data_IF_432147602370
#
_entry.id   IF_432147602370
#
_cell.length_a   1.000
_cell.length_b   1.000
_cell.length_c   1.000
_cell.angle_alpha   90.00
_cell.angle_beta   90.00
_cell.angle_gamma   90.00
#
_symmetry.space_group_name_H-M   'P 1'
#
loop_
_entity.id
_entity.type
_entity.pdbx_description
1 polymer ?
#
# COMPACT_ATOMS: atom_id res chain seq x y z
N UNK A 1 1.99 -14.56 9.27
CA UNK A 1 2.43 -13.90 8.01
C UNK A 1 2.24 -12.63 7.92
N UNK A 2 3.02 -11.66 7.89
CA UNK A 2 2.86 -10.38 7.84
C UNK A 2 2.94 -9.66 5.91
N UNK A 3 2.12 -8.65 5.59
CA UNK A 3 2.44 -8.37 4.29
C UNK A 3 3.37 -6.87 4.28
N UNK A 4 3.94 -6.86 3.37
CA UNK A 4 5.53 -6.18 3.44
C UNK A 4 4.42 -5.01 2.85
N UNK A 5 4.12 -3.19 3.40
CA UNK A 5 4.00 -2.44 2.82
C UNK A 5 4.97 -1.38 2.60
N UNK A 6 4.47 -0.34 1.17
CA UNK A 6 5.43 0.51 0.65
C UNK A 6 4.95 1.45 -0.21
N UNK A 7 5.52 2.58 -0.37
CA UNK A 7 5.13 3.57 -1.03
C UNK A 7 5.36 3.73 -2.21
N UNK A 8 4.51 3.76 -3.08
CA UNK A 8 5.01 3.90 -4.77
C UNK A 8 5.27 5.20 -5.35
N UNK A 9 4.29 6.58 -4.39
CA UNK A 9 4.46 7.27 -5.10
C UNK A 9 4.17 8.94 -4.03
N UNK A 10 4.14 9.72 -3.55
CA UNK A 10 3.50 10.61 -3.00
C UNK A 10 2.91 12.35 -3.69
N UNK A 11 2.15 12.69 -3.42
CA UNK A 11 1.44 14.09 -4.01
C UNK A 11 1.97 15.03 -2.88
N UNK A 12 2.11 16.62 -2.53
CA UNK A 12 2.24 17.07 -2.26
C UNK A 12 1.59 18.62 -2.43
N UNK A 13 1.53 19.40 -1.77
CA UNK A 13 1.08 20.95 -1.84
C UNK A 13 2.24 21.22 -1.81
N UNK A 14 3.23 22.33 -2.93
CA UNK A 14 4.45 23.17 -3.02
C UNK A 14 4.21 23.76 -1.69
N UNK A 15 3.22 24.63 -1.29
CA UNK A 15 3.05 25.07 -0.02
C UNK A 15 1.17 24.61 0.71
N UNK A 16 1.47 24.91 1.94
CA UNK A 16 0.27 24.86 2.74
C UNK A 16 0.51 24.75 3.91
N UNK A 17 -0.67 25.77 4.54
CA UNK A 17 0.12 25.51 6.18
C UNK A 17 1.22 26.37 6.50
N UNK A 18 1.74 26.98 5.93
CA UNK A 18 3.17 27.66 5.89
C UNK A 18 4.34 26.78 5.81
N UNK A 19 4.33 25.60 5.34
CA UNK A 19 5.26 24.99 5.14
C UNK A 19 5.31 24.18 3.79
N UNK A 20 6.59 23.83 3.41
CA UNK A 20 6.82 23.34 1.99
C UNK A 20 6.40 22.07 1.80
N UNK A 21 6.20 21.76 0.37
CA UNK A 21 5.67 20.34 0.23
C UNK A 21 5.36 19.47 1.31
N UNK A 22 4.49 19.67 1.23
CA UNK A 22 3.10 18.98 2.29
C UNK A 22 2.25 17.61 1.79
N UNK A 23 2.74 16.79 2.27
CA UNK A 23 2.15 15.16 1.24
C UNK A 23 0.71 15.80 1.77
N UNK A 24 -0.56 15.27 0.94
CA UNK A 24 -1.56 15.21 1.11
C UNK A 24 -2.34 14.09 0.70
N UNK A 25 -1.77 13.24 -0.73
CA UNK A 25 -2.07 11.81 -0.79
C UNK A 25 -0.84 10.68 -0.99
N UNK A 26 -1.26 9.80 -0.51
CA UNK A 26 -0.05 8.70 -0.13
C UNK A 26 -0.37 7.82 -1.50
N UNK A 27 0.63 6.88 -2.30
CA UNK A 27 -0.26 5.71 -2.60
C UNK A 27 0.70 4.82 -2.01
N UNK A 28 -0.08 3.76 -1.98
CA UNK A 28 0.72 2.76 -0.77
C UNK A 28 0.39 1.52 -1.93
N UNK A 29 1.36 0.70 -1.53
CA UNK A 29 1.73 -0.77 -2.52
C UNK A 29 1.77 -1.81 -0.98
N UNK A 30 0.87 -2.75 -1.09
CA UNK A 30 0.91 -4.06 0.11
C UNK A 30 0.76 -5.03 -0.82
N UNK A 31 2.18 -6.10 -0.33
CA UNK A 31 2.83 -7.47 -1.20
C UNK A 31 2.89 -8.17 -0.19
N UNK A 32 2.32 -9.62 -0.62
CA UNK A 32 2.29 -11.13 0.34
C UNK A 32 2.88 -11.71 -0.64
N UNK A 33 4.42 -12.46 -0.13
CA UNK A 33 4.73 -13.63 -1.36
C UNK A 33 5.24 -14.98 -0.27
N UNK A 34 5.11 -16.23 -1.06
CA UNK A 34 4.91 -17.12 -0.35
C UNK A 34 5.29 -18.24 -2.06
N UNK A 35 6.47 -19.64 -1.49
CA UNK A 35 6.47 -20.31 -2.74
C UNK A 35 6.39 -19.66 -4.01
N UNK A 36 7.46 -18.35 -4.54
CA UNK A 36 7.80 -18.03 -5.98
C UNK A 36 6.10 -17.25 -6.53
N UNK A 37 5.28 -17.11 -5.35
CA UNK A 37 4.16 -16.12 -5.50
C UNK A 37 3.98 -14.94 -4.66
N UNK A 38 3.60 -14.21 -5.49
CA UNK A 38 3.48 -12.68 -5.06
C UNK A 38 1.78 -11.95 -4.65
N UNK A 39 1.47 -11.92 -3.66
CA UNK A 39 0.14 -10.88 -4.03
C UNK A 39 0.31 -9.75 -3.88
N UNK A 40 -0.04 -8.69 -4.96
CA UNK A 40 -0.33 -7.10 -4.54
C UNK A 40 -1.45 -6.08 -4.54
N UNK A 41 -1.53 -5.36 -3.76
CA UNK A 41 -2.64 -4.77 -3.76
C UNK A 41 -1.91 -3.28 -3.48
N UNK A 42 -2.56 -2.40 -4.35
CA UNK A 42 -2.22 -0.37 -4.21
C UNK A 42 -3.52 0.10 -4.06
N UNK A 43 -3.33 1.39 -3.66
CA UNK A 43 -4.37 2.38 -3.43
C UNK A 43 -3.52 3.42 -3.22
N UNK A 44 -4.18 4.57 -2.42
CA UNK A 44 -4.30 5.74 -2.04
C UNK A 44 -5.00 6.12 -1.16
N UNK A 45 -4.76 7.25 -0.18
CA UNK A 45 -5.15 7.94 1.34
C UNK A 45 -4.55 9.23 1.06
N UNK A 46 -5.75 9.89 1.41
CA UNK A 46 -5.37 11.11 1.71
C UNK A 46 -5.33 11.47 3.44
N UNK A 47 -4.32 12.53 3.20
CA UNK A 47 -3.66 12.60 4.34
C UNK A 47 -3.81 14.28 4.69
N UNK A 48 -3.65 14.97 6.12
CA UNK A 48 -4.10 16.43 6.10
C UNK A 48 -3.04 16.66 7.08
N UNK A 49 -2.50 17.68 7.11
CA UNK A 49 -1.77 18.92 7.57
C UNK A 49 -2.58 19.62 8.68
N UNK A 50 -2.02 19.61 9.55
CA UNK A 50 -3.32 20.29 10.47
C UNK A 50 -1.98 21.61 11.24
N UNK A 51 -2.33 22.97 11.24
CA UNK A 51 -1.45 24.31 11.07
C UNK A 51 -1.19 23.81 12.63
N UNK A 52 0.32 24.12 13.14
CA UNK A 52 0.65 23.98 14.20
C UNK A 52 0.94 22.62 14.54
N UNK A 53 0.85 21.81 13.91
CA UNK A 53 1.28 20.21 14.03
C UNK A 53 2.80 20.33 14.27
N UNK A 54 3.31 19.13 14.62
CA UNK A 54 4.66 19.13 14.25
C UNK A 54 5.00 18.66 12.72
N UNK A 55 5.95 19.24 12.06
CA UNK A 55 6.27 19.07 10.64
C UNK A 55 7.36 18.55 10.20
N UNK A 56 7.89 17.58 9.55
CA UNK A 56 9.05 16.58 9.47
C UNK A 56 8.90 17.11 7.63
N UNK A 57 10.04 17.68 7.44
CA UNK A 57 10.14 18.26 5.79
C UNK A 57 10.39 17.02 5.02
N UNK A 58 9.94 17.57 3.94
CA UNK A 58 9.84 15.99 2.95
C UNK A 58 11.13 15.42 3.12
N UNK A 59 12.21 15.86 2.79
CA UNK A 59 13.79 15.39 2.41
C UNK A 59 13.60 14.63 3.52
N UNK A 60 13.35 14.70 5.21
CA UNK A 60 13.72 13.62 6.02
C UNK A 60 12.71 12.80 6.53
N UNK A 61 11.64 12.61 5.66
CA UNK A 61 10.67 11.87 4.95
C UNK A 61 11.41 10.15 5.16
N UNK A 62 10.85 8.88 5.99
CA UNK A 62 11.22 7.70 6.02
C UNK A 62 9.70 6.82 5.32
N UNK A 63 10.28 5.85 4.64
CA UNK A 63 9.41 5.04 4.04
C UNK A 63 8.45 4.17 5.34
N UNK A 64 8.82 3.88 6.00
CA UNK A 64 8.77 3.57 7.67
C UNK A 64 7.66 4.47 8.03
N UNK A 65 7.86 6.01 8.42
CA UNK A 65 7.04 6.79 8.36
C UNK A 65 6.15 7.36 7.75
N UNK A 66 6.09 7.11 6.32
CA UNK A 66 5.04 7.32 5.50
C UNK A 66 4.19 6.15 5.67
N UNK A 67 4.35 5.07 5.75
CA UNK A 67 3.40 3.92 5.97
C UNK A 67 2.51 3.65 6.71
N UNK A 68 3.28 4.37 8.25
CA UNK A 68 2.82 4.77 9.39
C UNK A 68 1.48 5.19 9.69
N UNK A 69 1.85 6.34 8.45
CA UNK A 69 0.50 7.89 7.95
C UNK A 69 -0.16 7.18 7.35
N UNK A 70 0.06 6.36 6.34
CA UNK A 70 -0.76 5.48 5.55
C UNK A 70 -1.90 4.82 6.79
N UNK A 71 -0.94 3.63 7.39
CA UNK A 71 -1.77 2.85 7.85
C UNK A 71 -2.92 3.46 8.92
N UNK A 72 -2.71 4.72 9.45
CA UNK A 72 -3.37 5.18 10.37
C UNK A 72 -4.51 5.93 9.88
N UNK A 73 -4.18 6.75 8.74
CA UNK A 73 -5.04 7.44 7.73
C UNK A 73 -6.44 6.20 6.87
N UNK A 74 -5.69 5.10 6.66
CA UNK A 74 -7.05 3.87 6.82
C UNK A 74 -7.28 3.54 7.68
N UNK A 75 -7.19 3.15 8.90
CA UNK A 75 -7.24 2.75 9.96
C UNK A 75 -7.07 0.85 10.31
N UNK A 76 -7.47 0.76 11.52
CA UNK A 76 -7.19 -0.63 11.54
C UNK A 76 -7.77 -1.49 10.55
N UNK A 77 -9.25 -1.47 10.74
CA UNK A 77 -9.69 -2.45 9.62
C UNK A 77 -9.65 -2.57 8.62
N UNK A 78 -9.42 -1.15 7.92
CA UNK A 78 -8.75 -1.23 6.45
C UNK A 78 -7.99 -1.71 6.56
N UNK A 79 -6.73 -1.33 7.11
CA UNK A 79 -5.53 -2.82 7.11
C UNK A 79 -5.88 -4.27 7.14
N UNK A 80 -7.02 -4.31 7.90
CA UNK A 80 -6.68 -6.15 8.28
C UNK A 80 -7.32 -6.38 7.13
N UNK A 81 -8.69 -5.79 6.41
CA UNK A 81 -8.82 -6.21 4.91
C UNK A 81 -8.08 -6.20 3.77
N UNK A 82 -7.09 -5.46 3.50
CA UNK A 82 -6.31 -5.10 3.09
C UNK A 82 -5.02 -6.33 3.03
N UNK A 83 -4.93 -6.84 4.10
CA UNK A 83 -3.87 -8.34 4.40
C UNK A 83 -4.59 -9.29 4.17
N UNK A 84 -6.28 -9.48 4.77
CA UNK A 84 -6.98 -10.79 4.06
C UNK A 84 -7.07 -10.75 3.24
N UNK A 85 -7.19 -10.00 2.20
CA UNK A 85 -7.40 -9.98 0.81
C UNK A 85 -6.72 -10.25 0.15
N UNK A 86 -4.98 -9.49 1.07
CA UNK A 86 -3.69 -10.23 0.21
C UNK A 86 -3.58 -11.82 0.60
N UNK A 87 -3.62 -12.55 1.79
CA UNK A 87 -3.93 -13.53 2.38
C UNK A 87 -4.50 -14.54 0.78
N UNK A 88 -5.76 -14.25 0.99
CA UNK A 88 -6.71 -15.02 0.00
C UNK A 88 -6.30 -14.94 -1.34
N UNK A 89 -5.75 -13.98 -1.56
CA UNK A 89 -5.18 -13.62 -3.24
C UNK A 89 -4.38 -14.99 -3.54
N UNK A 90 -3.33 -14.83 -2.77
CA UNK A 90 -2.08 -15.76 -2.79
C UNK A 90 -2.07 -16.91 -2.23
N UNK A 91 -3.41 -17.22 -1.54
CA UNK A 91 -3.66 -18.55 -1.78
C UNK A 91 -4.74 -19.04 -2.92
N UNK A 92 -5.12 -18.22 -3.83
CA UNK A 92 -5.91 -18.86 -5.11
C UNK A 92 -4.82 -18.98 -5.61
N UNK A 93 -3.70 -18.07 -5.67
CA UNK A 93 -2.18 -18.67 -6.39
C UNK A 93 -1.97 -19.76 -6.41
N UNK A 94 -1.57 -20.15 -5.52
CA UNK A 94 -0.94 -20.90 -4.82
C UNK A 94 -1.92 -22.87 -5.10
N UNK A 95 -2.92 -22.48 -4.88
CA UNK A 95 -4.04 -23.33 -4.82
C UNK A 95 -5.43 -23.17 -5.33
N UNK A 96 -5.39 -22.74 -6.99
CA UNK A 96 -6.04 -22.40 -7.99
C UNK A 96 -7.66 -23.03 -7.67
N UNK A 97 -8.85 -22.78 -7.60
CA UNK A 97 -9.81 -23.18 -7.93
C UNK A 97 -10.35 -23.45 -9.57
N UNK A 98 -9.46 -22.35 -9.63
CA UNK A 98 -10.17 -22.91 -11.56
C UNK A 98 -8.50 -22.39 -12.21
N UNK A 99 -8.15 -23.11 -13.02
CA UNK A 99 -7.62 -22.96 -13.96
C UNK A 99 -7.45 -23.20 -15.52
N UNK A 100 -7.06 -22.80 -16.65
CA UNK A 100 -6.66 -22.89 -18.02
C UNK A 100 -5.87 -23.88 -18.71
N UNK A 101 -6.11 -24.82 -18.87
CA UNK A 101 -5.40 -26.03 -19.36
C UNK A 101 -5.20 -25.93 -20.66
N UNK A 102 -4.18 -26.34 -21.32
CA UNK A 102 -3.81 -26.21 -23.13
C UNK A 102 -4.64 -27.29 -23.49
N UNK A 103 -5.46 -27.09 -24.52
CA UNK A 103 -6.48 -28.07 -24.99
C UNK A 103 -5.85 -28.98 -26.08
N UNK A 104 -6.13 -30.16 -25.65
CA UNK A 104 -5.02 -31.44 -25.97
C UNK A 104 -5.03 -31.96 -27.26
N UNK A 105 -5.95 -31.72 -27.81
CA UNK A 105 -6.03 -31.65 -29.22
C UNK A 105 -4.83 -30.81 -30.53
N UNK A 106 -4.29 -29.70 -29.75
CA UNK A 106 -3.69 -28.36 -30.36
C UNK A 106 -2.67 -28.41 -30.31
N UNK A 107 -1.69 -28.11 -31.74
CA UNK A 107 -0.30 -28.93 -31.90
C UNK A 107 0.29 -27.82 -30.76
#
# INVERSE_FOLDING_TARGET
>A
MSANWKIAALEAYPQAEGQVDVVFTIHWRAELSQSNKTASNYGSVGVTYAAGSPFTPFASLTEDQVVGWAKEALGAERVAEIEAGLVSQLDNLLNPTVVSLPIPWAP
#
